data_IF_907617020428
#
_entry.id   IF_907617020428
#
_cell.length_a   1.000
_cell.length_b   1.000
_cell.length_c   1.000
_cell.angle_alpha   90.00
_cell.angle_beta   90.00
_cell.angle_gamma   90.00
#
_symmetry.space_group_name_H-M   'P 1'
#
loop_
_entity.id
_entity.type
_entity.pdbx_description
1 polymer ?
#
# COMPACT_ATOMS: atom_id res chain seq x y z
N UNK A 1 -23.81 13.32 21.05
CA UNK A 1 -24.77 12.93 21.48
C UNK A 1 -24.92 11.64 20.84
N UNK A 2 -25.69 10.74 21.96
CA UNK A 2 -26.45 9.42 21.25
C UNK A 2 -27.80 9.78 20.92
N UNK A 3 -28.26 9.07 19.25
CA UNK A 3 -29.35 8.25 19.07
C UNK A 3 -29.46 7.28 18.48
N UNK A 4 -31.08 6.98 18.62
CA UNK A 4 -31.64 5.72 18.21
C UNK A 4 -30.90 5.17 17.04
N UNK A 5 -30.51 3.98 17.52
CA UNK A 5 -29.51 2.98 16.32
C UNK A 5 -28.13 3.24 16.57
N UNK A 6 -27.55 3.89 17.61
CA UNK A 6 -26.02 4.18 17.88
C UNK A 6 -26.12 2.97 18.70
N UNK A 7 -24.75 2.61 19.34
CA UNK A 7 -24.44 1.85 20.33
C UNK A 7 -23.10 2.48 21.17
N UNK A 8 -23.73 2.36 22.96
CA UNK A 8 -22.75 2.63 23.12
C UNK A 8 -21.96 1.23 24.11
N UNK A 9 -20.30 1.64 23.95
CA UNK A 9 -19.35 1.49 24.17
C UNK A 9 -18.84 2.05 25.41
N UNK A 10 -19.64 1.10 26.33
CA UNK A 10 -19.03 1.84 28.06
C UNK A 10 -18.02 0.75 29.04
N UNK A 11 -17.29 1.66 29.10
CA UNK A 11 -14.95 0.99 29.61
C UNK A 11 -15.53 1.38 30.81
N UNK A 12 -15.68 0.08 31.97
CA UNK A 12 -15.14 0.56 33.19
C UNK A 12 -14.79 -0.85 33.93
N UNK A 13 -13.57 -0.93 34.59
CA UNK A 13 -13.06 -2.13 34.71
C UNK A 13 -13.63 -2.45 36.26
N UNK A 14 -13.97 -1.42 37.38
CA UNK A 14 -14.81 -2.35 38.41
C UNK A 14 -16.59 -2.35 37.64
N UNK A 15 -16.72 -1.35 36.85
CA UNK A 15 -18.13 -1.55 36.45
C UNK A 15 -18.99 -0.50 37.39
N UNK A 16 -18.72 0.42 38.24
CA UNK A 16 -18.68 1.04 39.34
C UNK A 16 -18.44 2.32 39.54
N UNK A 17 -18.28 2.93 37.94
CA UNK A 17 -17.95 4.58 37.75
C UNK A 17 -18.93 5.57 37.92
N UNK A 18 -19.44 5.90 38.52
CA UNK A 18 -20.60 6.49 38.69
C UNK A 18 -20.90 7.60 37.81
N UNK A 19 -20.46 8.42 37.05
CA UNK A 19 -20.39 9.10 36.07
C UNK A 19 -20.87 8.25 34.83
N UNK A 20 -21.10 6.86 34.37
CA UNK A 20 -20.86 5.91 33.75
C UNK A 20 -22.43 5.52 34.20
N UNK A 21 -22.82 4.93 35.50
CA UNK A 21 -24.07 4.47 35.35
C UNK A 21 -24.75 5.09 35.76
N UNK A 22 -25.16 6.19 36.09
CA UNK A 22 -26.46 7.74 35.73
C UNK A 22 -26.16 7.76 34.78
N UNK A 23 -25.54 7.82 33.62
CA UNK A 23 -26.40 7.69 31.88
C UNK A 23 -27.18 6.01 31.45
N UNK A 24 -26.70 5.27 32.22
CA UNK A 24 -27.56 4.30 31.98
C UNK A 24 -29.06 4.42 31.81
N UNK A 25 -29.81 4.83 32.69
CA UNK A 25 -31.24 4.83 32.79
C UNK A 25 -32.05 5.91 31.42
N UNK A 26 -30.67 7.04 30.90
CA UNK A 26 -31.00 7.88 30.19
C UNK A 26 -30.57 6.82 29.07
N UNK A 27 -29.77 6.43 28.30
CA UNK A 27 -28.90 5.27 27.23
C UNK A 27 -30.35 4.36 26.72
N UNK A 28 -30.77 3.84 28.32
CA UNK A 28 -32.11 2.72 28.09
C UNK A 28 -33.24 3.33 27.69
N UNK A 29 -33.30 4.51 27.93
CA UNK A 29 -34.62 5.35 27.78
C UNK A 29 -34.81 5.60 26.30
N UNK A 30 -33.90 5.54 25.62
CA UNK A 30 -33.64 6.28 24.10
C UNK A 30 -33.93 5.16 23.60
N UNK A 31 -33.31 3.55 23.68
CA UNK A 31 -33.27 2.66 23.04
C UNK A 31 -32.58 2.20 22.59
N UNK A 32 -30.93 2.86 23.27
CA UNK A 32 -29.82 3.00 22.52
C UNK A 32 -29.16 1.00 23.50
N UNK A 33 -28.88 0.22 22.71
CA UNK A 33 -27.96 -0.88 23.09
C UNK A 33 -26.36 -0.58 23.89
N UNK A 34 -26.28 -1.00 24.84
CA UNK A 34 -24.92 -1.08 25.92
C UNK A 34 -24.47 -1.93 25.59
N UNK A 35 -23.04 -1.98 25.01
CA UNK A 35 -22.23 -2.89 25.35
C UNK A 35 -20.84 -2.61 26.64
N UNK A 36 -21.02 -2.98 27.51
CA UNK A 36 -19.82 -2.99 28.42
C UNK A 36 -18.63 -3.87 28.23
N UNK A 37 -17.43 -3.20 28.66
CA UNK A 37 -15.71 -3.73 28.67
C UNK A 37 -16.03 -3.55 30.50
N UNK A 38 -16.27 -5.06 31.57
CA UNK A 38 -16.10 -4.48 32.98
C UNK A 38 -15.79 -5.95 33.28
N UNK A 39 -14.77 -6.03 34.74
CA UNK A 39 -14.44 -7.29 34.81
C UNK A 39 -15.26 -8.07 36.06
N UNK A 40 -16.80 -7.57 35.63
CA UNK A 40 -17.55 -8.43 36.02
C UNK A 40 -19.16 -8.09 35.61
N UNK A 41 -19.58 -9.46 35.45
CA UNK A 41 -21.28 -8.90 34.35
C UNK A 41 -22.12 -8.89 35.84
N UNK A 42 -21.59 -9.06 37.27
CA UNK A 42 -22.57 -8.71 38.46
C UNK A 42 -22.40 -7.16 38.64
N UNK A 43 -21.60 -6.53 38.15
CA UNK A 43 -21.42 -5.15 38.25
C UNK A 43 -22.74 -4.00 38.27
N UNK A 44 -22.59 -3.46 38.62
CA UNK A 44 -23.71 -2.13 37.95
C UNK A 44 -23.78 -1.63 36.49
N UNK A 45 -23.07 -1.88 36.05
CA UNK A 45 -22.65 -1.69 34.61
C UNK A 45 -22.75 -2.72 33.98
N UNK A 46 -22.76 -4.03 34.48
CA UNK A 46 -22.60 -5.20 33.25
C UNK A 46 -24.22 -5.59 33.84
N UNK A 47 -24.97 -5.28 34.51
CA UNK A 47 -25.93 -5.65 34.69
C UNK A 47 -27.16 -4.55 34.08
N UNK A 48 -26.72 -4.08 33.82
CA UNK A 48 -27.39 -2.84 32.21
C UNK A 48 -27.21 -2.72 30.97
N UNK A 49 -25.79 -3.51 30.95
CA UNK A 49 -25.86 -4.26 29.47
C UNK A 49 -26.38 -4.79 28.63
N UNK A 50 -26.64 -4.88 27.66
CA UNK A 50 -26.87 -5.88 26.50
C UNK A 50 -25.78 -7.11 26.38
N UNK A 51 -24.44 -6.53 26.08
CA UNK A 51 -23.26 -7.47 26.16
C UNK A 51 -22.61 -7.16 27.06
N UNK A 52 -21.91 -7.70 27.45
CA UNK A 52 -20.68 -8.03 28.36
C UNK A 52 -19.11 -8.75 28.00
N UNK A 53 -18.39 -7.48 27.35
CA UNK A 53 -16.90 -8.07 27.48
C UNK A 53 -16.59 -8.27 28.40
N UNK A 54 -15.75 -9.15 28.77
CA UNK A 54 -15.06 -9.36 30.19
C UNK A 54 -13.75 -9.22 29.86
N UNK A 55 -13.34 -8.38 30.71
CA UNK A 55 -11.92 -7.82 30.68
C UNK A 55 -11.07 -7.81 31.94
N UNK A 56 -11.54 -8.98 33.04
CA UNK A 56 -11.14 -9.21 34.10
C UNK A 56 -9.94 -9.70 34.16
N UNK A 57 -9.08 -9.25 35.25
CA UNK A 57 -7.53 -9.97 35.21
C UNK A 57 -7.51 -10.41 36.66
N UNK A 58 -6.44 -11.53 37.17
CA UNK A 58 -6.44 -11.93 38.35
C UNK A 58 -5.50 -10.96 39.33
N UNK A 59 -4.68 -10.12 38.58
CA UNK A 59 -3.88 -9.30 39.61
C UNK A 59 -3.73 -8.10 38.95
N UNK A 60 -3.33 -6.97 39.24
CA UNK A 60 -2.27 -5.92 38.49
C UNK A 60 -0.94 -6.22 38.61
N UNK A 61 0.09 -5.61 37.49
CA UNK A 61 1.45 -5.82 37.83
C UNK A 61 2.08 -5.09 38.88
N UNK A 62 1.47 -4.25 39.07
CA UNK A 62 1.89 -2.76 40.01
C UNK A 62 1.98 -3.59 41.46
N UNK A 63 3.26 -3.70 42.01
CA UNK A 63 3.30 -4.36 43.09
C UNK A 63 2.45 -4.04 44.22
N UNK A 64 2.05 -2.88 44.24
CA UNK A 64 0.80 -2.32 45.60
C UNK A 64 -0.47 -2.84 45.09
N UNK A 65 -0.59 -3.44 43.69
CA UNK A 65 -2.13 -4.19 43.20
C UNK A 65 -2.57 -2.65 42.97
N UNK A 66 -2.41 -1.41 42.90
CA UNK A 66 -3.26 -0.32 43.06
C UNK A 66 -3.33 0.66 41.37
N UNK A 67 -1.87 0.38 40.89
CA UNK A 67 -1.74 0.94 39.57
C UNK A 67 -2.31 0.25 38.58
N UNK A 68 -3.39 0.59 37.67
CA UNK A 68 -3.95 -0.17 36.71
C UNK A 68 -2.94 -0.57 35.48
N UNK A 69 -2.98 -1.72 35.19
CA UNK A 69 -1.81 -1.65 34.24
C UNK A 69 -2.18 -3.34 33.60
N UNK A 70 -2.72 -4.62 33.90
CA UNK A 70 -3.05 -5.87 33.31
C UNK A 70 -4.43 -5.20 32.98
N UNK A 71 -5.22 -5.14 33.94
CA UNK A 71 -6.68 -4.54 33.40
C UNK A 71 -6.66 -3.63 32.39
N UNK A 72 -5.80 -2.39 32.41
CA UNK A 72 -5.58 -1.35 31.09
C UNK A 72 -4.90 -2.31 29.92
N UNK A 73 -3.99 -3.03 30.16
CA UNK A 73 -3.75 -4.14 28.76
C UNK A 73 -5.04 -4.85 28.48
N UNK A 74 -5.61 -5.27 29.31
CA UNK A 74 -6.92 -6.41 28.84
C UNK A 74 -7.81 -5.70 28.41
N UNK A 75 -8.10 -4.46 28.28
CA UNK A 75 -8.95 -3.30 27.51
C UNK A 75 -9.06 -3.25 26.59
N UNK A 76 -7.03 -2.82 26.43
CA UNK A 76 -6.94 -2.07 25.20
C UNK A 76 -6.94 -3.52 24.23
N UNK A 77 -6.53 -4.87 24.31
CA UNK A 77 -6.88 -6.01 23.41
C UNK A 77 -7.78 -6.03 23.00
N UNK A 78 -8.96 -6.12 23.92
CA UNK A 78 -10.26 -6.59 24.02
C UNK A 78 -10.85 -5.28 23.11
N UNK A 79 -10.65 -4.27 23.08
CA UNK A 79 -10.77 -3.23 22.30
C UNK A 79 -10.23 -3.17 21.02
N UNK A 80 -9.08 -3.69 20.30
CA UNK A 80 -8.70 -3.98 19.27
C UNK A 80 -9.20 -5.35 18.44
N UNK A 81 -9.13 -6.29 19.32
CA UNK A 81 -9.96 -7.77 18.55
C UNK A 81 -11.57 -7.23 18.51
N UNK A 82 -12.05 -6.33 19.20
CA UNK A 82 -13.54 -5.81 18.64
C UNK A 82 -13.41 -4.91 17.26
N UNK A 83 -12.52 -3.94 17.72
CA UNK A 83 -12.23 -3.15 15.77
C UNK A 83 -11.77 -3.67 14.93
N UNK A 84 -10.89 -4.92 14.86
CA UNK A 84 -10.69 -5.91 13.74
C UNK A 84 -12.09 -7.02 13.91
N UNK A 85 -12.73 -7.01 14.62
CA UNK A 85 -13.80 -8.07 14.19
C UNK A 85 -14.93 -7.40 13.67
N UNK A 86 -15.29 -6.16 13.62
CA UNK A 86 -15.72 -5.55 13.25
C UNK A 86 -15.37 -4.54 11.66
N UNK A 87 -14.08 -4.56 11.54
CA UNK A 87 -13.57 -4.58 10.78
C UNK A 87 -13.55 -5.77 9.14
N UNK A 88 -13.70 -6.77 9.85
CA UNK A 88 -14.00 -8.23 9.08
C UNK A 88 -15.30 -7.95 8.36
N UNK A 89 -16.60 -8.20 9.66
CA UNK A 89 -17.55 -8.08 9.68
C UNK A 89 -17.90 -7.21 8.67
N UNK A 90 -17.15 -5.49 8.12
CA UNK A 90 -18.00 -4.37 7.30
C UNK A 90 -17.35 -4.51 6.01
N UNK A 91 -16.37 -6.00 5.76
CA UNK A 91 -15.38 -6.13 4.44
C UNK A 91 -14.78 -5.01 4.24
N UNK A 92 -14.05 -4.63 5.48
CA UNK A 92 -13.43 -3.29 5.36
C UNK A 92 -12.03 -3.44 4.44
N UNK A 93 -12.01 -2.90 3.11
CA UNK A 93 -10.82 -3.71 2.46
C UNK A 93 -8.98 -2.57 2.79
N UNK A 94 -8.04 -2.94 2.18
CA UNK A 94 -6.75 -2.39 2.17
C UNK A 94 -6.67 -0.64 1.25
N UNK A 95 -8.01 -0.90 0.30
CA UNK A 95 -8.18 0.25 -0.29
C UNK A 95 -8.91 1.37 0.94
N UNK A 96 -9.90 0.93 1.78
CA UNK A 96 -11.06 1.73 2.33
C UNK A 96 -10.08 1.98 3.69
N UNK A 97 -8.75 1.50 3.66
CA UNK A 97 -7.81 1.75 4.89
C UNK A 97 -6.57 3.07 4.17
N UNK A 98 -6.69 2.66 3.24
CA UNK A 98 -5.64 3.59 2.25
C UNK A 98 -6.49 4.90 1.79
N UNK A 99 -7.51 4.68 1.55
CA UNK A 99 -8.35 6.53 1.87
C UNK A 99 -8.59 7.02 3.06
N UNK A 100 -8.41 6.17 4.13
CA UNK A 100 -8.58 6.63 5.48
C UNK A 100 -7.49 7.40 5.96
N UNK A 101 -6.40 7.15 5.36
CA UNK A 101 -4.60 7.56 5.81
C UNK A 101 -4.12 7.62 4.66
N UNK A 102 -4.59 8.64 3.72
CA UNK A 102 -3.59 8.91 2.44
C UNK A 102 -2.56 9.38 2.15
N UNK A 103 -2.06 10.11 3.82
CA UNK A 103 -0.81 10.40 3.71
C UNK A 103 0.52 9.91 4.51
N UNK A 104 -0.19 8.50 5.04
CA UNK A 104 0.67 7.49 5.94
C UNK A 104 1.60 6.83 4.68
N UNK A 105 2.74 6.39 5.30
CA UNK A 105 3.80 5.37 4.21
C UNK A 105 3.04 4.11 3.86
N UNK A 106 1.94 3.37 4.35
CA UNK A 106 1.48 2.75 3.94
C UNK A 106 0.18 2.89 2.71
N UNK A 107 -0.54 4.39 3.24
CA UNK A 107 -1.81 4.57 2.05
C UNK A 107 -0.89 5.30 0.86
N UNK A 108 0.23 5.37 0.70
CA UNK A 108 0.96 5.40 -0.39
C UNK A 108 1.28 4.96 -1.25
N UNK A 109 1.92 3.59 -0.46
CA UNK A 109 2.09 2.26 -1.20
C UNK A 109 0.77 1.57 -1.65
N UNK A 110 -0.62 1.65 -1.15
CA UNK A 110 -1.91 1.09 -1.45
C UNK A 110 -2.34 1.89 -2.89
N UNK A 111 -2.11 2.99 -2.51
CA UNK A 111 -2.69 3.90 -3.21
C UNK A 111 -2.06 4.20 -4.92
N UNK A 112 -0.44 4.48 -4.52
CA UNK A 112 0.39 5.04 -5.85
C UNK A 112 0.22 4.17 -6.88
N UNK A 113 -0.45 4.86 -8.35
CA UNK A 113 -0.33 4.26 -9.34
C UNK A 113 1.26 4.55 -10.13
N UNK A 114 1.07 3.49 -11.42
CA UNK A 114 2.09 3.44 -12.47
C UNK A 114 2.30 5.29 -12.89
N UNK A 115 1.36 5.74 -13.26
CA UNK A 115 0.78 7.17 -13.76
C UNK A 115 1.47 8.11 -12.91
N UNK A 116 1.63 7.92 -11.88
CA UNK A 116 1.63 9.12 -10.39
C UNK A 116 2.98 9.50 -10.64
N UNK A 117 4.08 8.06 -11.07
CA UNK A 117 5.29 8.52 -11.09
C UNK A 117 6.42 8.06 -12.41
N UNK A 118 5.65 7.62 -13.50
CA UNK A 118 6.39 7.97 -14.47
C UNK A 118 6.45 8.63 -15.44
N UNK A 119 7.50 8.74 -15.83
CA UNK A 119 7.95 9.90 -17.12
C UNK A 119 7.15 9.58 -18.43
N UNK A 120 6.68 10.81 -19.13
CA UNK A 120 5.57 10.59 -19.69
C UNK A 120 6.08 11.50 -21.19
N UNK A 121 5.23 11.45 -22.33
CA UNK A 121 5.74 12.48 -23.73
C UNK A 121 7.12 12.30 -23.86
N UNK A 122 7.15 13.22 -24.48
CA UNK A 122 8.60 13.92 -24.70
C UNK A 122 9.70 12.97 -23.87
N UNK A 123 9.41 13.06 -22.33
CA UNK A 123 10.71 12.18 -21.41
C UNK A 123 10.66 10.86 -21.83
N UNK A 124 10.07 10.08 -22.25
CA UNK A 124 9.80 8.60 -22.82
C UNK A 124 11.51 8.18 -23.39
N UNK A 125 11.98 7.43 -22.38
CA UNK A 125 13.38 7.10 -23.61
C UNK A 125 12.72 6.16 -24.49
N UNK A 126 12.98 6.37 -26.13
CA UNK A 126 11.88 5.32 -27.01
C UNK A 126 13.64 5.57 -28.64
N UNK A 127 14.19 4.73 -29.18
CA UNK A 127 14.85 4.94 -30.46
C UNK A 127 13.93 4.04 -31.42
N UNK A 128 13.70 4.69 -32.69
CA UNK A 128 13.50 3.29 -33.59
C UNK A 128 14.41 2.21 -33.94
N UNK A 129 13.69 0.99 -34.21
CA UNK A 129 14.31 -0.14 -34.41
C UNK A 129 15.56 -0.25 -35.32
N UNK A 130 15.56 0.65 -36.19
CA UNK A 130 16.40 0.78 -36.96
C UNK A 130 17.59 1.85 -36.59
N UNK A 131 17.35 2.30 -35.32
CA UNK A 131 18.87 3.43 -34.98
C UNK A 131 19.74 2.56 -34.50
N UNK A 132 20.67 3.29 -34.52
CA UNK A 132 22.04 3.02 -33.76
C UNK A 132 22.06 2.23 -32.53
N UNK A 133 23.12 1.35 -32.13
CA UNK A 133 22.95 1.17 -30.87
C UNK A 133 24.02 2.29 -30.12
N UNK A 134 24.76 3.66 -30.90
CA UNK A 134 25.08 4.82 -30.18
C UNK A 134 23.97 6.02 -29.95
N UNK A 135 23.04 6.27 -30.70
CA UNK A 135 22.50 6.69 -30.60
C UNK A 135 21.26 5.85 -29.61
N UNK A 136 20.86 4.96 -29.34
CA UNK A 136 20.40 4.20 -27.98
C UNK A 136 21.16 4.75 -26.62
N UNK A 137 22.09 4.43 -26.92
CA UNK A 137 23.22 5.15 -25.12
C UNK A 137 22.90 6.87 -25.71
N UNK A 138 22.99 7.27 -26.68
CA UNK A 138 22.69 9.05 -26.02
C UNK A 138 21.25 8.98 -25.49
N UNK A 139 20.51 8.28 -25.82
CA UNK A 139 19.14 8.47 -25.50
C UNK A 139 19.02 7.98 -24.30
N UNK A 140 19.21 6.66 -23.84
CA UNK A 140 20.15 6.29 -22.39
C UNK A 140 20.20 7.71 -21.55
N UNK A 141 21.38 8.14 -21.32
CA UNK A 141 22.26 9.14 -21.17
C UNK A 141 21.06 10.32 -20.83
N UNK A 142 20.96 10.75 -22.01
CA UNK A 142 19.90 12.21 -22.17
C UNK A 142 18.34 12.00 -20.88
N UNK A 143 17.45 10.78 -21.05
CA UNK A 143 16.55 10.57 -20.53
C UNK A 143 16.71 10.05 -18.73
N UNK A 144 18.33 9.56 -18.77
CA UNK A 144 19.01 8.99 -17.37
C UNK A 144 17.78 8.11 -16.57
N UNK A 145 17.13 6.87 -17.16
CA UNK A 145 16.29 5.86 -16.47
C UNK A 145 17.26 4.68 -16.75
N UNK A 146 18.54 5.09 -17.27
CA UNK A 146 19.10 2.90 -17.52
C UNK A 146 18.69 2.32 -18.63
N UNK A 147 17.91 2.62 -19.35
CA UNK A 147 17.09 2.21 -20.39
C UNK A 147 16.45 2.95 -21.33
N UNK A 148 16.37 2.13 -22.66
CA UNK A 148 15.69 3.11 -23.66
C UNK A 148 14.46 1.97 -24.35
N UNK A 149 13.23 2.35 -24.28
CA UNK A 149 12.39 1.50 -25.71
C UNK A 149 12.40 1.10 -27.17
N UNK A 150 12.80 0.10 -27.38
CA UNK A 150 12.73 0.57 -28.86
C UNK A 150 11.33 -0.14 -29.66
N UNK A 151 10.95 0.70 -30.32
CA UNK A 151 9.47 1.12 -31.20
C UNK A 151 10.22 0.68 -32.70
N UNK A 152 9.05 -0.28 -33.40
CA UNK A 152 8.68 -0.22 -34.52
C UNK A 152 8.34 0.70 -35.13
N UNK A 153 8.16 0.78 -36.67
CA UNK A 153 7.71 2.05 -37.70
C UNK A 153 6.28 2.43 -37.08
N UNK A 154 5.23 1.65 -36.79
CA UNK A 154 4.18 1.89 -36.21
C UNK A 154 3.88 2.32 -34.54
N UNK A 155 5.15 2.46 -33.96
CA UNK A 155 5.21 3.28 -32.68
C UNK A 155 4.94 1.66 -31.83
N UNK A 156 4.63 0.55 -32.34
CA UNK A 156 4.49 -0.65 -31.11
C UNK A 156 6.08 -0.79 -30.70
N UNK A 157 6.26 -0.75 -29.24
CA UNK A 157 7.26 -1.93 -28.49
C UNK A 157 7.74 -2.88 -28.76
N UNK A 158 8.64 -2.90 -29.62
CA UNK A 158 9.54 -4.24 -30.11
C UNK A 158 10.50 -5.00 -28.89
N UNK A 159 11.18 -4.11 -27.96
CA UNK A 159 12.38 -4.49 -27.11
C UNK A 159 12.67 -3.46 -26.32
N UNK A 160 13.40 -3.47 -25.18
CA UNK A 160 14.20 -2.68 -24.48
C UNK A 160 16.05 -2.87 -24.99
N UNK A 161 16.49 -1.27 -24.44
CA UNK A 161 18.35 -1.46 -25.12
C UNK A 161 18.36 -1.23 -23.44
N UNK A 162 19.38 -1.93 -22.81
CA UNK A 162 19.62 -1.42 -21.80
C UNK A 162 21.28 -1.22 -20.97
N UNK A 163 21.67 -0.90 -20.20
CA UNK A 163 23.08 -1.24 -19.22
C UNK A 163 23.69 -2.54 -19.56
N UNK A 164 23.04 -3.69 -19.10
CA UNK A 164 23.09 -5.14 -19.34
C UNK A 164 23.18 -5.79 -20.75
N UNK A 165 22.34 -4.77 -21.93
CA UNK A 165 22.71 -5.50 -23.29
C UNK A 165 24.06 -4.77 -23.49
N UNK A 166 24.20 -3.71 -22.95
CA UNK A 166 25.39 -2.58 -23.64
C UNK A 166 26.65 -3.81 -23.43
N UNK A 167 26.98 -4.41 -21.54
CA UNK A 167 27.82 -5.13 -21.54
C UNK A 167 27.95 -6.57 -22.47
N UNK A 168 26.70 -6.81 -22.81
CA UNK A 168 27.25 -7.93 -23.46
C UNK A 168 27.43 -7.77 -24.93
N UNK A 169 27.25 -6.73 -25.87
CA UNK A 169 27.46 -6.84 -26.86
C UNK A 169 29.07 -5.94 -26.41
N UNK A 170 29.66 -5.20 -25.65
CA UNK A 170 30.88 -5.03 -25.59
C UNK A 170 31.53 -6.01 -25.04
N UNK A 171 31.24 -6.84 -25.10
CA UNK A 171 32.25 -8.18 -24.60
C UNK A 171 31.98 -9.47 -25.99
N UNK A 172 30.75 -9.35 -26.85
CA UNK A 172 31.01 -9.84 -27.98
C UNK A 172 31.83 -9.07 -28.75
N UNK A 173 32.15 -7.71 -28.62
CA UNK A 173 33.16 -6.68 -29.41
C UNK A 173 32.20 -6.61 -30.52
N UNK A 174 31.03 -6.13 -30.90
CA UNK A 174 29.98 -5.28 -31.17
C UNK A 174 30.22 -4.12 -31.54
N UNK A 175 30.41 -3.35 -32.81
CA UNK A 175 30.66 -2.43 -32.94
C UNK A 175 29.41 -0.88 -33.06
N UNK A 176 29.36 -0.71 -32.10
CA UNK A 176 28.37 0.19 -31.92
C UNK A 176 27.72 1.41 -32.76
N UNK A 177 28.77 1.53 -33.57
CA UNK A 177 28.20 2.79 -34.33
C UNK A 177 27.95 1.99 -35.96
N UNK A 178 27.87 0.90 -36.01
CA UNK A 178 27.24 0.36 -37.36
C UNK A 178 25.98 -0.66 -37.09
N UNK A 179 26.23 -1.52 -35.52
CA UNK A 179 25.23 -2.13 -35.63
C UNK A 179 23.77 -1.53 -35.23
N UNK A 180 22.68 -2.15 -35.68
CA UNK A 180 21.47 -1.66 -35.34
C UNK A 180 21.04 -2.27 -33.76
N UNK A 181 20.36 -1.75 -33.20
CA UNK A 181 19.24 -1.71 -31.73
C UNK A 181 18.73 -2.96 -31.84
N UNK A 182 18.43 -3.00 -32.99
CA UNK A 182 17.14 -3.90 -33.45
C UNK A 182 18.06 -5.61 -33.12
N UNK A 183 19.33 -5.68 -33.20
CA UNK A 183 20.13 -6.81 -33.16
C UNK A 183 20.46 -7.03 -32.47
N UNK A 184 20.36 -6.23 -31.37
CA UNK A 184 21.50 -6.33 -30.09
C UNK A 184 20.63 -6.33 -28.88
N UNK A 185 19.23 -5.74 -28.77
CA UNK A 185 18.18 -5.32 -27.89
C UNK A 185 17.86 -6.82 -27.10
N UNK A 186 16.99 -6.52 -25.85
CA UNK A 186 16.05 -7.50 -25.36
C UNK A 186 15.18 -6.83 -25.93
N UNK A 187 14.28 -8.21 -27.32
CA UNK A 187 13.32 -8.39 -27.97
C UNK A 187 12.55 -9.24 -26.58
N UNK A 188 10.95 -8.18 -26.87
CA UNK A 188 9.51 -8.36 -25.80
C UNK A 188 9.64 -8.00 -24.51
N UNK A 189 10.41 -7.26 -24.10
CA UNK A 189 10.77 -6.56 -22.90
C UNK A 189 9.40 -6.72 -21.92
N UNK A 190 9.94 -6.74 -20.45
CA UNK A 190 8.86 -6.75 -19.59
C UNK A 190 8.21 -5.23 -19.57
N UNK A 191 6.67 -5.46 -19.80
CA UNK A 191 6.42 -3.93 -19.47
C UNK A 191 4.91 -3.69 -18.39
N UNK A 192 4.55 -3.01 -18.13
CA UNK A 192 3.45 -2.52 -17.21
C UNK A 192 2.41 -1.82 -17.63
N UNK A 193 1.22 -1.53 -17.36
CA UNK A 193 0.15 -0.49 -17.65
C UNK A 193 0.19 0.32 -16.34
N UNK A 194 -0.35 2.40 -16.94
CA UNK A 194 -0.45 3.22 -16.27
C UNK A 194 -1.14 2.76 -15.20
N UNK A 195 -2.30 2.66 -15.35
CA UNK A 195 -3.53 2.14 -13.84
C UNK A 195 -3.07 1.17 -12.99
N UNK A 196 -1.67 0.45 -13.13
CA UNK A 196 -1.58 -0.61 -12.56
C UNK A 196 -0.64 0.26 -11.03
N UNK A 197 -0.71 -0.88 -9.74
CA UNK A 197 -0.43 -0.03 -8.70
C UNK A 197 1.20 0.35 -9.02
N UNK A 198 1.85 0.99 -7.98
CA UNK A 198 3.45 1.08 -8.59
C UNK A 198 4.25 -0.28 -7.73
N UNK A 199 3.53 -0.23 -6.14
CA UNK A 199 3.59 -1.86 -5.41
C UNK A 199 3.53 -3.06 -6.44
N UNK A 200 3.02 -3.18 -7.44
CA UNK A 200 2.63 -4.49 -8.53
C UNK A 200 3.95 -4.01 -9.18
N UNK A 201 3.76 -2.72 -9.58
CA UNK A 201 5.08 -3.11 -10.79
C UNK A 201 6.66 -3.10 -10.14
N UNK A 202 6.72 -2.68 -8.74
CA UNK A 202 7.60 -2.89 -8.03
C UNK A 202 7.89 -4.76 -8.02
N UNK A 203 7.13 -5.48 -7.63
CA UNK A 203 7.01 -6.32 -7.30
C UNK A 203 7.83 -7.59 -8.85
N UNK A 204 7.28 -6.90 -9.85
CA UNK A 204 7.30 -7.48 -11.05
C UNK A 204 9.06 -7.03 -11.10
N UNK A 205 9.61 -5.83 -11.08
CA UNK A 205 10.83 -5.44 -11.55
C UNK A 205 11.71 -6.53 -10.42
N UNK A 206 11.33 -6.65 -9.18
CA UNK A 206 11.74 -7.41 -8.53
C UNK A 206 12.21 -9.01 -8.80
N UNK A 207 10.94 -9.66 -9.06
CA UNK A 207 10.65 -10.59 -9.51
C UNK A 207 11.83 -10.98 -10.55
N UNK A 208 11.64 -10.31 -11.41
CA UNK A 208 12.66 -10.82 -12.88
C UNK A 208 14.05 -9.80 -12.99
N UNK A 209 14.16 -9.47 -11.71
CA UNK A 209 15.74 -8.63 -11.29
C UNK A 209 15.81 -7.45 -12.14
N UNK A 210 15.23 -6.51 -12.51
CA UNK A 210 15.48 -5.64 -13.91
C UNK A 210 15.20 -4.25 -12.76
N UNK A 211 16.12 -3.35 -13.33
CA UNK A 211 15.58 -1.80 -12.49
C UNK A 211 14.81 -1.06 -13.22
N UNK A 212 14.41 -0.74 -14.58
CA UNK A 212 13.47 0.22 -14.84
C UNK A 212 12.54 -1.02 -16.24
N UNK A 213 11.42 -0.02 -16.32
CA UNK A 213 10.16 -0.98 -17.10
C UNK A 213 9.74 0.36 -17.93
N UNK A 214 9.23 -0.20 -19.08
CA UNK A 214 8.24 0.50 -20.01
C UNK A 214 7.22 0.28 -19.51
N UNK A 215 6.19 1.47 -19.74
CA UNK A 215 4.78 1.54 -19.31
C UNK A 215 3.94 1.45 -20.97
N UNK A 216 3.11 0.63 -20.96
CA UNK A 216 2.35 0.68 -22.38
C UNK A 216 0.59 0.45 -22.24
N UNK A 217 0.08 0.75 -23.36
CA UNK A 217 -0.98 0.65 -23.81
C UNK A 217 -1.53 -0.75 -24.09
N UNK A 218 -2.58 -0.95 -24.46
CA UNK A 218 -3.35 -2.42 -24.83
C UNK A 218 -2.57 -2.46 -25.76
N UNK A 219 -2.34 -1.36 -26.89
CA UNK A 219 -1.59 -1.87 -28.11
C UNK A 219 -0.10 -2.07 -28.26
N UNK A 220 0.72 -2.34 -27.21
CA UNK A 220 1.69 -1.78 -26.68
C UNK A 220 2.68 -0.62 -27.10
N UNK A 221 1.96 0.04 -27.15
CA UNK A 221 2.22 1.36 -27.74
C UNK A 221 3.01 2.14 -25.98
N UNK A 222 4.04 2.52 -26.02
CA UNK A 222 5.19 2.89 -25.43
C UNK A 222 4.34 4.65 -24.91
N UNK A 223 3.60 4.59 -23.46
CA UNK A 223 3.16 5.57 -22.98
C UNK A 223 3.72 6.22 -21.24
N UNK A 224 4.89 5.44 -20.96
CA UNK A 224 5.45 6.02 -20.00
C UNK A 224 7.07 5.38 -19.86
N UNK A 225 7.70 5.55 -18.77
CA UNK A 225 8.94 4.55 -18.60
C UNK A 225 9.24 5.09 -16.97
N UNK A 226 9.78 4.16 -16.04
CA UNK A 226 10.20 4.81 -15.05
C UNK A 226 10.97 3.32 -14.35
N UNK A 227 11.92 4.34 -13.64
CA UNK A 227 12.99 3.35 -12.58
C UNK A 227 13.16 3.22 -11.27
N UNK A 228 13.55 2.42 -10.67
CA UNK A 228 13.38 2.06 -9.52
C UNK A 228 14.27 2.97 -8.44
N UNK A 229 14.77 4.28 -8.92
CA UNK A 229 15.02 5.47 -8.05
C UNK A 229 13.72 5.96 -8.10
N UNK A 230 12.94 6.10 -9.09
CA UNK A 230 11.49 6.90 -8.94
C UNK A 230 10.64 6.35 -8.01
N UNK A 231 10.40 4.81 -8.17
CA UNK A 231 9.51 4.41 -6.44
C UNK A 231 10.49 4.97 -5.53
N UNK A 232 11.31 4.60 -5.38
CA UNK A 232 12.35 4.98 -4.13
C UNK A 232 11.96 6.37 -3.57
N UNK A 233 12.37 7.66 -4.64
CA UNK A 233 11.91 8.95 -4.12
C UNK A 233 9.88 8.91 -4.25
N UNK A 234 9.20 8.32 -4.55
CA UNK A 234 7.60 8.09 -4.52
C UNK A 234 7.35 7.89 -2.90
N UNK A 235 8.49 7.19 -2.65
CA UNK A 235 7.95 6.14 -0.90
C UNK A 235 7.22 4.66 -1.17
N UNK A 236 7.28 4.16 -2.40
CA UNK A 236 6.87 3.01 -2.71
C UNK A 236 7.50 1.58 -2.39
N UNK A 237 9.14 1.75 -1.75
CA UNK A 237 9.90 1.13 -1.22
C UNK A 237 10.01 1.48 0.59
#
# INVERSE_FOLDING_TARGET
>A
MLSKGDVLLAISNSGETNELVNLLPVVKRLGIQVVAMTNSASSSLGQHADVVLDISVEKEACSLGLAPTSSTTATLVMGDALAVALLDQKGFTSDDFALSHPGGSLGRKLLLKVSDIMQSGSDIPLVHASASVADALLEISKKGLGMTGVIAADGTLTGVFTDGDLRRILDARVDVHSATVEEVMTKGGKTTTAGQLAVEALNLMETHKISALMVTDDKRKPVGAFNMHMLLKAGVL
#
